data_IF_290436614824
#
_entry.id   IF_290436614824
#
_cell.length_a   1.000
_cell.length_b   1.000
_cell.length_c   1.000
_cell.angle_alpha   90.00
_cell.angle_beta   90.00
_cell.angle_gamma   90.00
#
_symmetry.space_group_name_H-M   'P 1'
#
loop_
_entity.id
_entity.type
_entity.pdbx_description
1 polymer ?
#
# COMPACT_ATOMS: atom_id res chain seq x y z
N UNK A 1 -10.64 4.57 -12.33
CA UNK A 1 -9.66 4.52 -11.42
C UNK A 1 -9.90 6.05 -10.60
N UNK A 2 -9.75 6.05 -8.99
CA UNK A 2 -9.83 7.08 -8.20
C UNK A 2 -8.71 7.49 -7.25
N UNK A 3 -8.36 8.44 -6.52
CA UNK A 3 -6.68 8.41 -5.88
C UNK A 3 -7.44 8.62 -4.13
N UNK A 4 -6.35 7.78 -3.52
CA UNK A 4 -6.38 7.66 -2.07
C UNK A 4 -5.17 8.34 -1.28
N UNK A 5 -5.29 8.78 -0.46
CA UNK A 5 -4.46 8.88 0.83
C UNK A 5 -4.05 7.97 1.59
N UNK A 6 -2.79 7.32 1.60
CA UNK A 6 -2.65 6.31 2.55
C UNK A 6 -1.92 6.90 4.12
N UNK A 7 -2.28 6.53 5.00
CA UNK A 7 -2.13 7.40 6.46
C UNK A 7 -0.74 7.28 6.78
N UNK A 8 0.27 6.14 6.37
CA UNK A 8 1.28 6.04 6.70
C UNK A 8 2.15 7.86 6.27
N UNK A 9 1.65 8.47 5.00
CA UNK A 9 2.46 9.61 4.93
C UNK A 9 2.47 10.43 5.71
N UNK A 10 1.22 10.36 6.57
CA UNK A 10 1.34 11.57 7.65
C UNK A 10 1.29 10.90 9.30
N UNK A 11 1.94 9.86 9.37
CA UNK A 11 2.62 9.38 10.68
C UNK A 11 3.31 9.71 11.58
N UNK A 12 4.28 10.71 11.24
CA UNK A 12 5.02 10.78 11.54
C UNK A 12 6.27 10.19 11.48
N UNK A 13 6.54 9.26 11.02
CA UNK A 13 7.93 8.40 11.02
C UNK A 13 8.78 8.99 9.79
N UNK A 14 8.32 9.38 8.94
CA UNK A 14 9.50 9.78 8.02
C UNK A 14 9.50 11.61 7.62
N UNK A 15 9.36 12.36 8.75
CA UNK A 15 9.43 13.35 8.66
C UNK A 15 9.49 14.21 10.12
N UNK A 16 10.26 15.30 10.21
CA UNK A 16 10.02 15.73 11.69
C UNK A 16 9.62 16.56 11.89
N UNK A 17 8.19 16.34 13.10
CA UNK A 17 7.13 16.28 13.16
C UNK A 17 6.00 15.67 13.98
N UNK A 18 4.76 15.89 14.66
CA UNK A 18 4.02 14.76 15.16
C UNK A 18 3.38 13.87 14.35
N UNK A 19 3.13 13.34 14.02
CA UNK A 19 1.84 11.80 13.52
C UNK A 19 0.62 13.05 13.70
N UNK A 20 -0.10 13.07 12.58
CA UNK A 20 -1.67 13.56 12.28
C UNK A 20 -2.46 12.35 13.27
N UNK A 21 -3.19 12.90 13.75
CA UNK A 21 -4.52 11.79 13.89
C UNK A 21 -5.35 11.18 12.60
N UNK A 22 -5.58 10.38 13.03
CA UNK A 22 -6.66 10.04 12.00
C UNK A 22 -7.88 10.82 11.73
N UNK A 23 -8.68 11.62 12.16
CA UNK A 23 -9.42 12.58 12.01
C UNK A 23 -8.66 14.03 11.02
N UNK A 24 -7.61 14.52 11.56
CA UNK A 24 -6.39 14.95 10.84
C UNK A 24 -6.32 14.91 9.40
N UNK A 25 -6.30 13.30 9.39
CA UNK A 25 -5.72 12.59 7.84
C UNK A 25 -7.22 12.91 7.13
N UNK A 26 -8.12 12.57 7.72
CA UNK A 26 -9.27 12.73 6.89
C UNK A 26 -9.37 14.30 6.36
N UNK A 27 -9.49 14.92 7.17
CA UNK A 27 -9.50 16.49 6.66
C UNK A 27 -8.41 16.57 5.75
N UNK A 28 -7.14 16.63 6.04
CA UNK A 28 -5.75 16.48 4.91
C UNK A 28 -6.37 15.90 3.43
N UNK A 29 -6.93 14.59 3.45
CA UNK A 29 -7.34 13.86 2.50
C UNK A 29 -8.47 14.55 1.42
N UNK A 30 -9.18 15.15 1.99
CA UNK A 30 -10.02 16.20 1.56
C UNK A 30 -9.04 17.25 0.93
N UNK A 31 -8.72 18.19 1.33
CA UNK A 31 -7.98 19.39 1.75
C UNK A 31 -6.81 19.03 0.57
N UNK A 32 -6.38 17.65 0.25
CA UNK A 32 -5.15 17.84 -0.38
C UNK A 32 -5.94 17.02 -2.15
N UNK A 33 -7.50 16.78 -2.27
CA UNK A 33 -8.32 16.39 -3.11
C UNK A 33 -7.86 14.98 -3.89
N UNK A 34 -8.06 14.40 -2.47
CA UNK A 34 -8.48 12.96 -2.65
C UNK A 34 -9.57 12.58 -2.45
N UNK A 35 -9.82 11.77 -2.88
CA UNK A 35 -11.46 10.64 -3.11
C UNK A 35 -11.62 9.55 -1.78
N UNK A 36 -10.85 9.32 -1.49
CA UNK A 36 -10.57 8.09 -0.57
C UNK A 36 -9.05 8.38 0.81
N UNK A 37 -9.11 7.69 1.57
CA UNK A 37 -8.13 6.86 2.12
C UNK A 37 -7.81 5.60 3.06
N UNK A 38 -6.58 5.22 2.47
CA UNK A 38 -6.07 3.62 2.89
C UNK A 38 -5.24 4.28 4.23
N UNK A 39 -5.82 3.07 5.19
CA UNK A 39 -5.34 3.44 6.83
C UNK A 39 -4.54 2.75 7.22
N UNK A 40 -3.64 2.52 7.20
CA UNK A 40 -2.68 1.89 8.17
C UNK A 40 -2.78 1.75 9.74
N UNK A 41 -3.11 0.51 10.15
CA UNK A 41 -3.27 -0.25 11.27
C UNK A 41 -2.38 -0.47 11.77
N UNK A 42 -2.10 0.28 12.58
CA UNK A 42 -0.87 0.59 13.03
C UNK A 42 -0.94 2.17 14.03
N UNK A 43 0.21 2.12 15.77
CA UNK A 43 0.05 3.21 16.27
C UNK A 43 1.02 4.21 15.13
N UNK A 44 1.38 5.61 15.46
CA UNK A 44 0.70 5.89 15.89
C UNK A 44 -0.72 6.36 15.62
N UNK A 45 -1.20 5.98 14.33
CA UNK A 45 -2.46 6.19 13.88
C UNK A 45 -3.67 5.82 14.15
N UNK A 46 -3.56 4.49 13.87
CA UNK A 46 -5.07 3.80 13.72
C UNK A 46 -4.68 2.05 14.19
N UNK A 47 -4.30 1.69 15.38
CA UNK A 47 -3.65 0.73 15.88
C UNK A 47 -5.58 0.10 16.10
N UNK A 48 -5.63 -0.62 16.01
CA UNK A 48 -6.57 -1.59 16.38
C UNK A 48 -7.24 -1.57 17.86
N UNK A 49 -6.17 -1.69 18.53
CA UNK A 49 -5.72 -1.82 19.93
C UNK A 49 -6.47 -0.38 20.44
N UNK A 50 -6.16 0.66 19.89
CA UNK A 50 -6.58 2.15 20.46
C UNK A 50 -7.85 2.60 19.95
N UNK A 51 -8.20 2.00 18.45
CA UNK A 51 -10.14 2.44 18.75
C UNK A 51 -10.89 1.50 19.00
N UNK A 52 -11.55 2.20 20.29
CA UNK A 52 -12.73 1.01 20.55
C UNK A 52 -14.00 1.63 19.47
N UNK A 53 -15.05 0.48 20.29
CA UNK A 53 -16.32 1.19 19.26
C UNK A 53 -16.74 2.94 18.75
N UNK A 54 -16.79 3.61 19.95
CA UNK A 54 -17.25 4.87 19.61
C UNK A 54 -16.68 5.45 18.95
N UNK A 55 -15.05 5.51 18.88
CA UNK A 55 -14.13 6.09 17.83
C UNK A 55 -14.20 5.31 16.35
N UNK A 56 -14.37 4.42 16.18
CA UNK A 56 -14.95 3.25 15.09
C UNK A 56 -16.38 4.02 14.43
N UNK A 57 -17.36 4.20 15.13
CA UNK A 57 -18.75 4.59 15.01
C UNK A 57 -18.07 6.03 14.29
N UNK A 58 -17.10 6.93 15.41
CA UNK A 58 -16.88 9.10 14.84
C UNK A 58 -16.29 8.62 13.76
N UNK A 59 -15.23 7.74 13.39
CA UNK A 59 -14.44 7.67 12.19
C UNK A 59 -15.17 7.67 11.36
N UNK A 60 -16.22 6.59 11.00
CA UNK A 60 -16.82 6.54 10.17
C UNK A 60 -17.44 7.49 9.68
N UNK A 61 -18.27 8.30 11.04
CA UNK A 61 -19.55 9.20 10.61
C UNK A 61 -18.20 10.39 9.77
N UNK A 62 -17.76 10.99 10.72
CA UNK A 62 -16.43 11.87 10.20
C UNK A 62 -16.18 11.91 8.43
N UNK A 63 -15.68 10.34 8.05
CA UNK A 63 -15.41 10.29 6.89
C UNK A 63 -16.53 10.58 5.69
N UNK A 64 -17.91 10.04 6.16
CA UNK A 64 -19.00 10.34 5.32
C UNK A 64 -19.17 11.41 5.12
N UNK A 65 -19.02 12.61 6.56
CA UNK A 65 -19.21 13.77 6.48
C UNK A 65 -18.13 15.03 6.00
N UNK A 66 -17.38 14.31 5.49
CA UNK A 66 -15.92 14.70 4.71
C UNK A 66 -16.44 14.21 3.16
N UNK A 67 -16.84 13.43 2.72
CA UNK A 67 -16.81 12.89 1.17
C UNK A 67 -15.79 12.13 1.31
N UNK A 68 -15.01 11.48 2.05
CA UNK A 68 -13.73 10.64 1.85
C UNK A 68 -14.45 9.11 2.28
N UNK A 69 -14.32 8.27 1.46
CA UNK A 69 -14.59 6.71 1.05
C UNK A 69 -13.19 6.38 2.65
N UNK A 70 -13.54 5.38 2.84
CA UNK A 70 -13.06 4.60 3.45
C UNK A 70 -12.27 3.70 2.80
N UNK A 71 -10.93 3.63 1.68
CA UNK A 71 -11.27 3.11 0.70
C UNK A 71 -10.72 1.06 1.33
N UNK A 72 -9.59 0.98 2.16
CA UNK A 72 -8.69 0.08 2.59
C UNK A 72 -8.39 -0.10 3.92
N UNK A 73 -7.99 -0.86 4.43
CA UNK A 73 -7.37 -1.34 6.19
C UNK A 73 -5.95 -1.64 5.18
N UNK A 74 -4.65 -0.85 5.72
CA UNK A 74 -3.36 -1.53 5.39
C UNK A 74 -2.48 -2.26 6.97
N UNK A 75 -2.54 -3.31 6.67
CA UNK A 75 -2.15 -4.12 8.09
C UNK A 75 -0.87 -4.41 7.61
N UNK A 76 0.46 -4.78 9.10
CA UNK A 76 1.78 -4.88 8.81
C UNK A 76 1.58 -6.38 9.17
N UNK A 77 1.21 -7.29 8.87
CA UNK A 77 1.22 -8.83 8.95
C UNK A 77 2.19 -9.28 8.57
N UNK A 78 2.34 -10.56 9.34
CA UNK A 78 3.74 -11.48 8.73
C UNK A 78 3.13 -13.13 9.57
N UNK A 79 3.14 -13.67 8.29
CA UNK A 79 2.76 -15.19 8.25
C UNK A 79 3.78 -16.07 8.88
N UNK A 80 4.84 -15.62 8.28
CA UNK A 80 6.13 -16.78 8.44
C UNK A 80 6.78 -17.50 9.47
N UNK A 81 6.25 -16.35 10.96
CA UNK A 81 7.26 -16.76 12.01
C UNK A 81 7.02 -18.10 12.15
N UNK A 82 7.93 -18.67 12.65
CA UNK A 82 8.64 -20.27 13.37
C UNK A 82 8.14 -20.33 14.22
N UNK A 83 7.96 -19.15 15.53
CA UNK A 83 7.39 -19.42 16.88
C UNK A 83 5.82 -19.20 17.12
N UNK A 84 5.42 -20.34 17.58
CA UNK A 84 4.14 -20.17 17.70
C UNK A 84 3.14 -19.52 18.37
N UNK A 85 3.73 -19.17 19.34
CA UNK A 85 3.02 -17.54 19.95
C UNK A 85 3.49 -16.10 19.09
N UNK A 86 4.36 -16.27 18.51
CA UNK A 86 4.59 -14.85 17.33
C UNK A 86 3.13 -15.24 16.39
N UNK A 87 3.27 -16.31 16.18
CA UNK A 87 2.37 -16.79 15.10
C UNK A 87 0.79 -16.30 15.65
N UNK A 88 0.68 -16.62 16.33
CA UNK A 88 -0.99 -17.02 17.27
C UNK A 88 -1.17 -15.23 17.51
N UNK A 89 -0.08 -14.37 17.96
CA UNK A 89 -0.07 -12.98 18.42
C UNK A 89 -0.54 -12.01 16.93
N UNK A 90 0.11 -12.81 15.41
CA UNK A 90 -0.03 -12.29 14.28
C UNK A 90 -1.39 -12.51 13.94
N UNK A 91 -1.89 -13.87 14.22
CA UNK A 91 -3.49 -14.14 13.82
C UNK A 91 -4.03 -13.28 14.77
N UNK A 92 -3.93 -12.98 16.21
CA UNK A 92 -4.95 -12.12 16.67
C UNK A 92 -5.04 -11.01 16.49
N UNK A 93 -3.62 -10.17 15.90
CA UNK A 93 -3.62 -9.13 15.31
C UNK A 93 -4.79 -8.66 14.13
N UNK A 94 -4.64 -10.00 13.10
CA UNK A 94 -5.28 -9.70 12.22
C UNK A 94 -6.74 -10.19 12.06
N UNK A 95 -7.57 -10.46 13.14
CA UNK A 95 -8.59 -10.62 13.74
C UNK A 95 -8.99 -9.51 13.97
N UNK A 96 -8.56 -8.62 14.87
CA UNK A 96 -8.61 -7.30 15.75
C UNK A 96 -8.81 -6.16 14.08
N UNK A 97 -7.60 -6.33 13.32
CA UNK A 97 -7.60 -5.39 12.35
C UNK A 97 -9.19 -6.13 11.46
N UNK A 98 -9.82 -7.18 11.16
CA UNK A 98 -10.87 -7.17 10.12
C UNK A 98 -12.41 -6.73 10.87
N UNK A 99 -11.86 -6.97 12.11
CA UNK A 99 -12.79 -6.12 12.55
C UNK A 99 -13.34 -5.09 13.04
N UNK A 100 -11.88 -4.09 12.82
CA UNK A 100 -12.00 -3.27 12.83
C UNK A 100 -12.20 -3.03 10.90
N UNK A 101 -11.90 -3.32 10.24
CA UNK A 101 -12.81 -3.17 8.59
C UNK A 101 -14.25 -3.23 8.89
N UNK A 102 -14.47 -4.09 9.20
CA UNK A 102 -16.61 -4.19 9.25
C UNK A 102 -16.78 -3.11 10.38
N UNK A 103 -16.15 -2.52 11.39
CA UNK A 103 -16.91 -1.54 11.91
C UNK A 103 -16.92 -0.37 11.40
N UNK A 104 -16.01 -0.07 10.32
CA UNK A 104 -15.57 0.92 9.81
C UNK A 104 -16.22 1.33 8.11
N UNK A 105 -16.85 -0.27 7.71
CA UNK A 105 -17.56 -0.72 6.85
C UNK A 105 -16.48 -1.04 5.37
N UNK A 106 -15.26 -0.93 5.85
CA UNK A 106 -14.45 -1.35 5.04
C UNK A 106 -14.28 -2.68 3.95
N UNK A 107 -14.20 -2.32 2.87
CA UNK A 107 -13.99 -4.75 2.56
C UNK A 107 -12.77 -4.58 1.51
N UNK A 108 -11.97 -3.77 1.90
CA UNK A 108 -10.20 -4.15 1.16
C UNK A 108 -9.60 -4.46 2.64
N UNK A 109 -8.60 -4.99 2.95
CA UNK A 109 -7.45 -5.34 4.03
C UNK A 109 -6.35 -5.66 2.90
N UNK A 110 -5.25 -4.77 3.19
CA UNK A 110 -4.13 -5.14 2.51
C UNK A 110 -3.16 -6.11 3.53
N UNK A 111 -2.70 -7.56 2.98
CA UNK A 111 -1.50 -7.92 3.77
C UNK A 111 -0.11 -8.00 3.20
N UNK A 112 0.78 -8.13 4.16
CA UNK A 112 1.79 -8.81 3.66
C UNK A 112 1.97 -10.67 4.20
N UNK A 113 2.26 -11.00 3.10
CA UNK A 113 2.79 -12.19 3.52
C UNK A 113 3.80 -12.33 5.05
N UNK A 114 5.21 -11.53 4.74
CA UNK A 114 6.28 -11.73 5.63
C UNK A 114 6.33 -10.29 6.07
N UNK A 115 5.68 -9.63 6.35
CA UNK A 115 6.53 -8.28 7.19
C UNK A 115 7.20 -8.29 7.74
N UNK A 116 8.80 -7.56 8.06
CA UNK A 116 9.89 -7.71 8.43
C UNK A 116 9.44 -6.73 9.99
N UNK A 117 8.84 -5.69 9.77
CA UNK A 117 8.51 -4.66 10.50
C UNK A 117 9.66 -3.61 10.11
N UNK A 118 9.14 -2.00 10.84
CA UNK A 118 10.06 -0.89 11.13
C UNK A 118 10.48 -0.76 12.03
N UNK A 119 11.58 -0.32 12.42
CA UNK A 119 12.79 0.18 13.38
C UNK A 119 12.34 1.57 13.33
N UNK A 120 11.54 2.45 14.63
CA UNK A 120 11.76 3.50 15.22
C UNK A 120 12.35 4.02 16.26
N UNK A 121 13.27 5.14 16.06
CA UNK A 121 14.15 4.91 17.20
C UNK A 121 13.69 6.87 17.37
N UNK A 122 13.49 7.07 18.74
CA UNK A 122 13.09 8.63 18.88
C UNK A 122 13.27 9.24 18.19
N UNK A 123 15.23 9.06 17.90
CA UNK A 123 15.73 10.29 17.40
C UNK A 123 16.56 10.05 15.70
N UNK A 124 15.76 9.00 15.10
CA UNK A 124 16.09 8.29 13.81
C UNK A 124 14.62 8.90 12.94
N UNK A 125 14.60 8.62 11.73
CA UNK A 125 13.81 8.80 10.62
C UNK A 125 13.80 7.15 10.83
N UNK A 126 12.48 6.22 11.02
CA UNK A 126 12.08 4.89 10.70
C UNK A 126 12.87 4.36 9.44
N UNK A 127 13.01 3.34 9.97
CA UNK A 127 13.54 2.85 8.42
C UNK A 127 13.47 1.02 8.37
N UNK A 128 13.06 0.29 7.58
CA UNK A 128 13.20 -0.71 7.27
C UNK A 128 14.33 -1.53 7.80
N UNK A 129 13.78 -2.58 8.85
CA UNK A 129 14.55 -3.10 9.56
C UNK A 129 15.59 -4.10 8.61
N UNK A 130 14.57 -5.08 7.68
CA UNK A 130 15.58 -5.62 6.62
C UNK A 130 16.73 -4.69 6.12
N UNK A 131 16.65 -3.80 5.47
CA UNK A 131 17.37 -3.16 4.98
C UNK A 131 18.74 -2.46 5.55
N UNK A 132 18.86 -2.36 6.67
CA UNK A 132 20.06 -1.86 7.60
C UNK A 132 20.54 -3.49 7.89
N UNK A 133 20.22 -4.05 8.04
CA UNK A 133 20.61 -5.88 8.72
C UNK A 133 20.40 -6.77 7.84
N UNK A 134 20.73 -6.94 6.54
CA UNK A 134 20.68 -8.03 5.98
C UNK A 134 20.77 -9.40 6.48
N UNK A 135 21.89 -9.33 6.77
CA UNK A 135 22.18 -10.49 8.06
C UNK A 135 21.64 -10.58 9.37
N UNK A 136 21.29 -9.82 9.63
CA UNK A 136 20.50 -9.64 10.85
C UNK A 136 18.87 -10.29 10.88
N UNK A 137 18.72 -9.89 9.49
CA UNK A 137 17.22 -10.66 9.08
C UNK A 137 17.06 -11.88 8.57
N UNK A 138 18.36 -12.20 8.06
CA UNK A 138 18.62 -13.76 7.56
C UNK A 138 18.86 -14.46 8.94
N UNK A 139 19.49 -14.20 9.98
CA UNK A 139 19.50 -14.90 11.02
C UNK A 139 18.11 -15.13 12.04
N UNK A 140 17.09 -13.78 12.08
CA UNK A 140 16.12 -14.31 12.75
C UNK A 140 14.93 -14.91 11.86
N UNK A 141 15.07 -15.30 10.57
CA UNK A 141 14.72 -15.57 9.69
C UNK A 141 15.20 -16.28 8.62
N UNK A 142 15.61 -17.55 8.75
CA UNK A 142 16.61 -18.34 7.69
C UNK A 142 16.01 -18.81 6.47
N UNK A 143 16.16 -18.83 5.48
CA UNK A 143 15.89 -19.63 4.73
C UNK A 143 14.63 -20.68 5.00
N UNK A 144 14.00 -20.53 4.43
CA UNK A 144 13.25 -22.12 5.15
C UNK A 144 12.20 -22.44 4.60
N UNK A 145 11.77 -23.33 3.73
CA UNK A 145 10.73 -24.02 2.54
C UNK A 145 9.65 -23.86 3.00
N UNK A 146 9.42 -24.51 4.28
CA UNK A 146 8.17 -23.59 5.46
C UNK A 146 8.20 -22.30 5.43
N UNK A 147 8.38 -21.59 4.95
CA UNK A 147 7.73 -19.86 5.45
C UNK A 147 6.66 -19.91 4.45
N UNK A 148 7.20 -20.42 3.18
CA UNK A 148 5.92 -20.29 2.07
C UNK A 148 4.74 -21.26 2.77
N UNK A 149 4.52 -22.29 3.08
CA UNK A 149 3.88 -23.34 3.54
C UNK A 149 2.75 -22.24 4.97
N UNK A 150 3.88 -21.41 5.72
CA UNK A 150 3.30 -21.05 6.61
C UNK A 150 2.31 -19.63 6.41
N UNK A 151 3.18 -18.76 5.64
CA UNK A 151 2.40 -17.80 5.18
C UNK A 151 1.03 -18.37 4.19
N UNK A 152 1.35 -19.28 3.61
CA UNK A 152 -0.28 -20.19 2.96
C UNK A 152 -1.02 -20.27 4.11
N UNK A 153 -0.80 -21.01 4.85
CA UNK A 153 -1.59 -21.51 5.87
C UNK A 153 -2.21 -20.14 7.16
N UNK A 154 -1.80 -19.36 6.97
CA UNK A 154 -2.10 -18.17 8.29
C UNK A 154 -2.55 -17.78 7.35
N UNK A 155 -2.38 -16.87 5.85
CA UNK A 155 -3.23 -16.34 5.03
C UNK A 155 -4.90 -17.20 4.63
N UNK A 156 -5.09 -18.40 4.72
CA UNK A 156 -6.22 -19.38 4.60
C UNK A 156 -6.62 -18.82 5.40
N UNK A 157 -6.48 -19.25 7.22
CA UNK A 157 -7.20 -18.86 8.13
C UNK A 157 -7.52 -17.49 8.36
N UNK A 158 -7.10 -16.55 8.51
CA UNK A 158 -7.37 -15.03 7.98
C UNK A 158 -8.37 -14.80 7.02
N UNK A 159 -8.01 -15.46 5.60
CA UNK A 159 -9.24 -15.13 4.54
C UNK A 159 -10.79 -16.20 5.11
N UNK A 160 -10.82 -16.85 5.53
CA UNK A 160 -11.90 -17.59 6.01
C UNK A 160 -12.70 -17.01 6.99
N UNK A 161 -11.94 -16.22 8.26
CA UNK A 161 -12.66 -15.59 8.38
C UNK A 161 -13.04 -13.93 8.15
N UNK A 162 -12.23 -13.58 7.13
CA UNK A 162 -12.51 -12.10 6.19
C UNK A 162 -13.92 -12.70 5.20
N UNK A 163 -14.05 -13.73 4.86
CA UNK A 163 -14.63 -13.84 3.91
C UNK A 163 -16.89 -14.13 5.01
N UNK A 164 -16.48 -14.36 5.97
CA UNK A 164 -17.96 -14.37 6.79
C UNK A 164 -18.27 -13.06 6.96
N UNK A 165 -16.92 -12.30 6.94
CA UNK A 165 -17.23 -10.63 6.91
C UNK A 165 -17.13 -9.75 5.90
N UNK A 166 -17.05 -10.69 4.97
CA UNK A 166 -17.15 -9.86 3.45
C UNK A 166 -16.62 -9.24 2.54
N UNK A 167 -14.76 -9.44 3.50
CA UNK A 167 -13.77 -8.48 2.97
C UNK A 167 -13.31 -9.43 2.06
N UNK A 168 -12.05 -8.71 1.36
CA UNK A 168 -11.35 -9.02 0.26
C UNK A 168 -9.56 -9.05 1.01
N UNK A 169 -8.92 -9.74 0.83
CA UNK A 169 -7.86 -9.71 1.72
C UNK A 169 -6.42 -9.50 0.05
N UNK A 170 -6.29 -8.33 0.08
CA UNK A 170 -5.22 -8.07 -0.92
C UNK A 170 -3.90 -8.24 -0.73
N UNK A 171 -3.01 -8.98 -0.96
CA UNK A 171 -1.97 -9.48 -1.09
C UNK A 171 -0.87 -8.61 -1.91
N UNK A 172 -0.11 -7.97 -1.23
CA UNK A 172 1.16 -6.78 -1.55
C UNK A 172 2.47 -7.79 -2.34
N UNK A 173 2.73 -7.56 -3.38
CA UNK A 173 4.10 -7.90 -3.57
C UNK A 173 4.69 -6.70 -2.90
N UNK A 174 6.25 -6.93 -2.10
CA UNK A 174 6.62 -6.27 -1.74
C UNK A 174 8.01 -6.62 -1.75
N UNK A 175 9.26 -6.37 -1.89
CA UNK A 175 10.26 -6.54 -1.19
C UNK A 175 10.81 -5.81 0.38
N UNK A 176 11.65 -6.47 1.21
CA UNK A 176 11.75 -7.89 1.25
C UNK A 176 11.70 -8.73 1.78
N UNK A 177 9.88 -9.06 1.33
CA UNK A 177 9.22 -10.15 2.34
C UNK A 177 9.23 -10.97 0.76
N UNK A 178 8.48 -12.29 1.05
CA UNK A 178 9.01 -13.37 0.39
C UNK A 178 8.21 -13.59 -0.89
N UNK A 179 7.00 -12.73 -0.92
CA UNK A 179 6.07 -12.26 -2.51
C UNK A 179 6.82 -10.97 -2.91
N UNK A 180 8.01 -10.90 -3.30
CA UNK A 180 8.78 -9.75 -3.43
C UNK A 180 8.72 -8.93 -5.03
N UNK A 181 8.36 -10.38 -6.27
CA UNK A 181 7.88 -9.52 -7.39
C UNK A 181 6.21 -10.20 -7.35
N UNK A 182 5.08 -9.51 -8.90
CA UNK A 182 4.32 -10.25 -8.83
C UNK A 182 4.05 -11.66 -9.13
N UNK A 183 5.09 -12.10 -9.57
CA UNK A 183 5.28 -13.53 -10.23
C UNK A 183 4.62 -14.30 -8.82
N UNK A 184 5.79 -14.12 -7.47
CA UNK A 184 5.24 -14.71 -6.51
C UNK A 184 4.20 -14.50 -6.01
N UNK A 185 3.84 -13.45 -6.13
CA UNK A 185 2.63 -12.75 -5.10
C UNK A 185 1.11 -13.52 -5.59
N UNK A 186 1.42 -13.54 -7.35
CA UNK A 186 0.38 -14.46 -7.84
C UNK A 186 0.11 -15.77 -7.49
N UNK A 187 1.46 -16.54 -7.38
CA UNK A 187 1.77 -17.75 -7.55
C UNK A 187 1.10 -17.92 -6.17
N UNK A 188 1.45 -17.11 -4.75
CA UNK A 188 1.10 -17.37 -3.19
C UNK A 188 -0.67 -17.47 -3.61
N UNK A 189 -0.59 -16.47 -4.07
CA UNK A 189 -2.00 -16.36 -4.59
C UNK A 189 -3.23 -17.38 -5.11
N UNK A 190 -2.47 -17.73 -5.87
CA UNK A 190 -2.65 -19.19 -6.44
C UNK A 190 -2.96 -20.44 -5.71
N UNK A 191 -2.20 -20.65 -4.78
CA UNK A 191 -1.94 -21.91 -3.80
C UNK A 191 -2.99 -21.40 -2.68
N UNK A 192 -3.20 -20.51 -2.05
CA UNK A 192 -4.10 -20.32 -1.16
C UNK A 192 -5.14 -20.88 -1.73
N UNK A 193 -6.19 -20.55 -2.84
CA UNK A 193 -6.91 -21.22 -2.98
C UNK A 193 -8.47 -20.55 -2.52
N UNK A 194 -8.48 -19.29 -2.36
CA UNK A 194 -9.13 -18.54 -1.31
C UNK A 194 -10.01 -17.45 -2.11
N UNK A 195 -11.31 -17.40 -2.68
CA UNK A 195 -11.84 -16.42 -4.05
C UNK A 195 -11.91 -15.28 -3.41
N UNK A 196 -11.67 -14.95 -2.29
CA UNK A 196 -11.30 -13.39 -1.40
C UNK A 196 -10.05 -12.68 -1.30
N UNK A 197 -9.03 -13.34 -1.44
CA UNK A 197 -7.77 -13.13 -1.35
C UNK A 197 -7.31 -12.64 -2.95
N UNK A 198 -6.73 -11.72 -3.17
CA UNK A 198 -6.56 -10.95 -4.62
C UNK A 198 -5.62 -10.22 -4.09
N UNK A 199 -5.04 -8.90 -5.12
CA UNK A 199 -3.85 -8.76 -4.94
C UNK A 199 -3.46 -7.05 -4.60
N UNK A 200 -2.81 -6.49 -3.97
CA UNK A 200 -2.13 -5.44 -4.30
C UNK A 200 -1.35 -4.75 -4.83
N UNK A 201 -1.24 -4.85 -6.41
CA UNK A 201 0.28 -5.08 -7.27
C UNK A 201 0.32 -3.33 -7.50
N UNK A 202 1.86 -2.89 -6.96
CA UNK A 202 2.21 -1.94 -7.04
C UNK A 202 3.78 -1.79 -7.97
N UNK A 203 3.50 -0.99 -9.35
CA UNK A 203 4.78 -0.45 -9.64
C UNK A 203 5.97 0.32 -9.21
N UNK A 204 5.32 0.82 -8.16
CA UNK A 204 7.30 1.36 -7.46
C UNK A 204 8.17 0.00 -7.05
N UNK A 205 7.58 -0.98 -6.92
CA UNK A 205 7.89 -2.31 -6.19
C UNK A 205 8.33 -3.15 -7.12
N UNK A 206 8.20 -2.79 -8.56
CA UNK A 206 9.24 -3.89 -9.59
C UNK A 206 10.36 -3.18 -9.58
N UNK A 207 11.07 -2.23 -9.00
CA UNK A 207 12.20 -1.56 -9.15
C UNK A 207 13.06 -1.33 -10.48
N UNK A 208 13.97 -1.80 -10.85
CA UNK A 208 14.76 -1.65 -11.70
C UNK A 208 13.69 -2.01 -13.02
N UNK A 209 13.05 -2.77 -12.48
CA UNK A 209 12.04 -3.36 -13.67
C UNK A 209 10.54 -2.43 -14.16
N UNK A 210 11.27 -1.43 -15.02
CA UNK A 210 10.53 -0.25 -15.44
C UNK A 210 10.07 -0.44 -16.21
N UNK A 211 10.30 -1.60 -17.75
CA UNK A 211 9.82 -1.47 -18.76
C UNK A 211 8.77 -1.37 -19.34
N UNK A 212 8.32 -1.15 -20.12
CA UNK A 212 6.58 -1.01 -20.86
C UNK A 212 6.16 -2.47 -20.85
N UNK A 213 6.96 -3.74 -21.39
CA UNK A 213 6.92 -4.80 -21.46
C UNK A 213 6.53 -5.89 -20.16
N UNK A 214 7.55 -5.68 -19.45
CA UNK A 214 7.68 -5.72 -17.95
C UNK A 214 6.17 -5.45 -17.24
N UNK A 215 5.53 -4.18 -17.49
CA UNK A 215 4.26 -3.78 -16.78
C UNK A 215 3.62 -4.04 -16.95
N UNK A 216 3.61 -4.48 -18.97
CA UNK A 216 2.29 -5.16 -19.55
C UNK A 216 2.38 -6.63 -19.32
N UNK A 217 3.06 -7.39 -18.85
CA UNK A 217 2.77 -8.47 -18.08
C UNK A 217 2.54 -8.94 -17.35
N UNK A 218 2.62 -7.86 -16.09
CA UNK A 218 2.74 -7.90 -14.42
C UNK A 218 0.70 -7.66 -14.45
N UNK A 219 0.46 -6.73 -15.29
CA UNK A 219 -0.72 -5.99 -15.18
C UNK A 219 -1.73 -7.05 -16.15
N UNK A 220 -1.60 -7.61 -16.96
CA UNK A 220 -2.20 -8.75 -17.95
C UNK A 220 -1.84 -9.72 -16.73
N UNK A 221 -1.08 -10.72 -16.11
CA UNK A 221 -1.17 -11.72 -15.50
C UNK A 221 -1.92 -11.69 -14.14
N UNK A 222 -1.63 -10.36 -13.48
CA UNK A 222 -2.67 -10.19 -11.98
C UNK A 222 -3.75 -9.50 -12.04
N UNK A 223 -4.06 -8.74 -13.30
CA UNK A 223 -5.66 -7.74 -13.79
C UNK A 223 -6.72 -8.21 -13.09
N UNK A 224 -7.03 -9.22 -13.46
CA UNK A 224 -8.78 -10.17 -12.86
C UNK A 224 -8.27 -10.13 -11.24
N UNK A 225 -7.18 -9.49 -10.58
CA UNK A 225 -6.98 -10.08 -9.20
C UNK A 225 -6.54 -8.57 -8.52
N UNK A 226 -6.03 -7.42 -9.36
CA UNK A 226 -6.07 -6.66 -9.16
C UNK A 226 -7.06 -5.79 -8.05
N UNK A 227 -7.29 -5.59 -6.91
CA UNK A 227 -7.99 -4.92 -6.23
C UNK A 227 -7.47 -3.34 -5.40
N UNK A 228 -6.08 -3.11 -5.06
CA UNK A 228 -5.54 -1.86 -4.41
C UNK A 228 -4.47 -1.66 -5.70
N UNK A 229 -3.71 -0.72 -5.44
CA UNK A 229 -2.73 -0.31 -5.77
C UNK A 229 -1.73 0.93 -4.99
N UNK A 230 -0.41 1.51 -5.03
CA UNK A 230 -0.34 2.40 -4.65
C UNK A 230 1.28 3.23 -5.66
N UNK A 231 0.99 4.33 -5.29
CA UNK A 231 2.19 5.16 -5.34
C UNK A 231 3.05 6.30 -4.83
N UNK A 232 4.11 6.18 -4.86
CA UNK A 232 5.55 6.83 -3.93
C UNK A 232 4.95 8.35 -4.44
N UNK A 233 4.56 9.52 -3.57
CA UNK A 233 4.61 11.05 -3.41
C UNK A 233 6.03 11.99 -2.82
N UNK A 234 7.20 10.91 -2.99
CA UNK A 234 8.46 11.31 -2.37
C UNK A 234 9.43 12.10 -3.92
N UNK A 235 9.17 11.92 -4.93
CA UNK A 235 10.41 12.23 -6.07
C UNK A 235 9.67 12.93 -7.14
N UNK A 236 8.88 14.11 -7.00
CA UNK A 236 8.35 14.93 -7.68
C UNK A 236 8.98 16.04 -7.10
N UNK A 237 9.22 17.11 -8.36
CA UNK A 237 9.54 18.67 -8.51
C UNK A 237 8.67 18.93 -9.27
N UNK A 238 8.60 20.71 -9.33
CA UNK A 238 8.04 21.25 -10.17
C UNK A 238 9.31 22.33 -11.04
N UNK A 239 8.79 22.24 -12.41
CA UNK A 239 9.88 23.06 -13.36
C UNK A 239 9.55 24.46 -13.23
N UNK A 240 10.26 25.40 -13.54
CA UNK A 240 10.46 26.90 -13.75
C UNK A 240 8.85 27.13 -14.26
N UNK A 241 8.37 26.13 -15.33
CA UNK A 241 7.11 26.72 -16.01
C UNK A 241 6.26 25.46 -15.68
N UNK A 242 6.18 25.51 -14.31
CA UNK A 242 4.67 24.57 -13.69
C UNK A 242 4.61 23.34 -14.09
N UNK A 243 5.43 22.71 -14.82
CA UNK A 243 5.15 21.25 -15.08
C UNK A 243 6.16 20.00 -13.81
N UNK A 244 4.80 19.16 -13.83
CA UNK A 244 5.45 18.25 -12.20
C UNK A 244 6.19 16.50 -13.16
N UNK A 245 7.22 17.21 -12.98
CA UNK A 245 7.99 15.77 -12.92
C UNK A 245 9.17 15.00 -11.89
N UNK A 246 9.09 13.39 -12.33
CA UNK A 246 9.79 12.56 -11.68
C UNK A 246 11.07 12.68 -11.79
N UNK A 247 11.50 13.27 -10.24
CA UNK A 247 12.78 12.70 -10.41
C UNK A 247 13.00 11.71 -10.05
N UNK A 248 14.35 10.71 -10.30
CA UNK A 248 15.11 9.37 -10.10
C UNK A 248 15.10 9.26 -8.61
N UNK A 249 14.31 8.08 -8.35
CA UNK A 249 14.14 7.37 -6.97
C UNK A 249 15.66 5.88 -7.21
N UNK A 250 16.71 6.50 -7.12
CA UNK A 250 18.05 5.79 -6.49
C UNK A 250 17.86 4.39 -6.20
N UNK A 251 16.95 4.24 -4.89
CA UNK A 251 16.28 3.60 -4.29
C UNK A 251 15.34 2.37 -4.70
N UNK A 252 15.24 2.91 -6.08
CA UNK A 252 14.38 2.21 -6.81
C UNK A 252 14.32 1.60 -8.29
N UNK A 253 16.06 2.07 -8.48
CA UNK A 253 16.50 1.60 -9.83
C UNK A 253 16.24 3.05 -11.10
N UNK A 254 15.61 4.13 -10.81
CA UNK A 254 15.34 5.32 -11.58
C UNK A 254 14.02 5.62 -11.58
N UNK A 255 13.42 6.24 -12.16
CA UNK A 255 12.10 6.87 -12.40
C UNK A 255 11.11 5.88 -12.18
N UNK A 256 9.91 5.59 -11.87
CA UNK A 256 8.48 5.12 -11.65
C UNK A 256 7.76 5.16 -13.30
N UNK A 257 7.37 4.09 -13.80
CA UNK A 257 6.96 4.03 -15.21
C UNK A 257 5.60 4.01 -15.03
N UNK A 258 4.84 4.94 -14.72
CA UNK A 258 3.43 5.62 -13.92
C UNK A 258 2.29 5.13 -15.35
N UNK A 259 2.96 5.65 -16.67
CA UNK A 259 2.23 5.83 -17.55
C UNK A 259 1.70 4.56 -18.42
N UNK A 260 2.76 3.91 -18.11
CA UNK A 260 3.07 2.40 -18.83
C UNK A 260 1.98 1.45 -17.65
N UNK A 261 2.12 1.38 -16.33
CA UNK A 261 1.00 1.28 -15.22
C UNK A 261 -0.35 2.01 -15.35
N UNK A 262 -0.46 2.57 -15.46
CA UNK A 262 -2.02 3.22 -15.74
C UNK A 262 -2.73 2.66 -16.83
N UNK A 263 -1.67 3.10 -18.13
CA UNK A 263 -1.99 2.68 -19.25
C UNK A 263 -2.62 1.00 -19.37
N UNK A 264 -2.27 0.27 -18.91
CA UNK A 264 -2.27 -1.16 -18.11
C UNK A 264 -3.36 -1.50 -18.07
N UNK A 265 -3.35 -0.45 -16.59
CA UNK A 265 -4.76 -0.53 -15.03
C UNK A 265 -6.13 -0.72 -16.21
N UNK A 266 -5.95 0.36 -17.14
CA UNK A 266 -7.34 0.78 -17.90
C UNK A 266 -7.64 -0.79 -19.04
N UNK A 267 -7.02 -1.28 -19.47
CA UNK A 267 -6.79 -2.29 -20.09
C UNK A 267 -7.62 -3.50 -19.52
N UNK A 268 -7.02 -3.23 -18.43
CA UNK A 268 -7.84 -4.82 -17.27
C UNK A 268 -9.16 -3.94 -16.52
N UNK A 269 -9.37 -2.98 -16.59
CA UNK A 269 -10.37 -2.09 -16.73
C UNK A 269 -10.45 -2.24 -15.18
N UNK A 270 -9.49 -1.58 -14.41
CA UNK A 270 -9.17 -1.50 -13.02
C UNK A 270 -10.05 -0.51 -12.56
N UNK A 271 -10.98 -0.40 -11.80
CA UNK A 271 -11.62 0.95 -11.04
C UNK A 271 -11.61 1.17 -9.42
N UNK A 272 -10.61 0.45 -9.29
CA UNK A 272 -10.01 0.96 -7.75
C UNK A 272 -9.46 1.98 -7.35
N UNK A 273 -8.15 2.30 -6.44
CA UNK A 273 -8.07 3.04 -5.71
C UNK A 273 -6.46 3.04 -6.49
N UNK A 274 -5.68 4.60 -6.76
CA UNK A 274 -4.15 4.65 -6.62
C UNK A 274 -4.15 5.31 -5.15
N UNK A 275 -3.54 4.68 -4.22
CA UNK A 275 -3.25 5.68 -3.27
C UNK A 275 -1.95 5.53 -2.86
N UNK A 276 -1.89 7.23 -2.58
CA UNK A 276 -0.29 7.77 -2.38
C UNK A 276 0.22 7.62 -1.05
N UNK A 277 1.13 7.04 -0.93
CA UNK A 277 2.21 6.68 0.31
C UNK A 277 3.43 8.15 0.08
N UNK A 278 3.52 8.42 1.30
CA UNK A 278 4.88 9.31 1.26
C UNK A 278 5.73 8.06 2.53
N UNK A 279 6.46 7.00 1.84
CA UNK A 279 6.92 6.22 3.07
C UNK A 279 8.75 6.47 3.22
N UNK A 280 9.27 6.84 2.87
CA UNK A 280 10.25 7.74 2.83
C UNK A 280 10.96 8.83 3.72
N UNK A 281 12.91 8.90 4.24
CA UNK A 281 12.40 10.06 4.49
C UNK A 281 12.32 11.60 3.96
N UNK A 282 11.72 12.41 4.37
CA UNK A 282 11.46 13.41 3.80
C UNK A 282 12.49 14.40 3.60
N UNK A 283 13.38 14.76 2.96
CA UNK A 283 14.67 15.34 3.14
C UNK A 283 14.93 17.19 1.55
N UNK A 284 15.25 17.59 2.45
CA UNK A 284 15.24 19.05 2.38
C UNK A 284 16.30 20.10 2.18
N UNK A 285 17.43 19.48 1.37
CA UNK A 285 19.00 20.13 1.44
C UNK A 285 19.35 18.81 2.37
N UNK A 286 19.95 17.57 2.33
CA UNK A 286 20.44 16.96 2.84
C UNK A 286 20.13 17.03 4.74
N UNK A 287 18.66 17.21 5.07
CA UNK A 287 18.31 17.34 6.00
C UNK A 287 16.86 17.11 6.30
N UNK A 288 16.40 16.39 7.10
CA UNK A 288 15.20 15.68 7.64
C UNK A 288 14.24 17.50 7.44
N UNK A 289 13.48 17.42 6.89
CA UNK A 289 12.23 18.38 6.29
C UNK A 289 10.91 17.92 7.19
N UNK A 290 10.11 18.72 7.50
CA UNK A 290 8.63 18.66 8.03
C UNK A 290 7.45 18.48 7.41
N UNK A 291 6.56 18.86 8.12
CA UNK A 291 5.28 18.55 7.28
C UNK A 291 4.94 18.86 5.88
N UNK A 292 5.57 20.25 5.76
CA UNK A 292 5.52 20.71 4.51
C UNK A 292 6.04 20.39 3.32
N UNK A 293 7.06 19.39 3.68
CA UNK A 293 7.73 18.46 2.33
C UNK A 293 7.27 17.47 1.89
N UNK A 294 6.34 17.36 3.17
CA UNK A 294 5.24 16.16 2.48
C UNK A 294 4.31 16.01 1.84
N UNK A 295 3.34 17.74 2.63
CA UNK A 295 2.59 17.67 1.80
C UNK A 295 3.09 18.53 0.46
N UNK A 296 4.11 19.23 -0.18
CA UNK A 296 4.94 19.69 -1.32
C UNK A 296 4.75 18.37 -2.49
N UNK A 297 5.31 17.11 -1.87
CA UNK A 297 5.45 15.97 -2.43
C UNK A 297 4.10 15.64 -3.11
N UNK A 298 3.05 15.15 -2.24
CA UNK A 298 1.85 14.17 -2.33
C UNK A 298 0.68 15.57 -3.03
N UNK A 299 0.91 16.66 -2.75
CA UNK A 299 0.34 17.52 -4.33
C UNK A 299 1.25 17.53 -4.91
N UNK A 300 1.75 17.43 -5.23
CA UNK A 300 3.27 17.25 -6.75
C UNK A 300 2.58 15.68 -7.48
N UNK A 301 2.87 14.58 -6.71
CA UNK A 301 2.19 13.32 -7.10
C UNK A 301 1.08 13.05 -7.16
N UNK A 302 0.20 13.63 -6.98
CA UNK A 302 -1.47 13.71 -6.87
C UNK A 302 -1.66 14.34 -8.40
N UNK A 303 -1.02 15.35 -8.67
CA UNK A 303 -0.95 16.18 -9.87
C UNK A 303 -0.78 15.43 -10.77
N UNK A 304 0.60 15.09 -10.71
CA UNK A 304 1.25 14.07 -12.04
C UNK A 304 0.41 12.98 -12.49
N UNK A 305 -0.05 12.19 -11.06
CA UNK A 305 -0.95 11.56 -11.55
C UNK A 305 -2.35 11.62 -12.15
N UNK A 306 -2.73 12.11 -11.89
CA UNK A 306 -4.17 12.91 -12.50
C UNK A 306 -3.69 13.47 -13.81
N UNK A 307 -2.88 13.97 -14.06
CA UNK A 307 -2.22 14.40 -15.32
C UNK A 307 -2.18 12.63 -16.77
N UNK A 308 -1.24 11.96 -15.66
CA UNK A 308 -1.02 10.52 -16.60
C UNK A 308 -2.44 9.67 -16.68
N UNK A 309 -3.13 9.93 -15.70
CA UNK A 309 -4.42 9.35 -15.56
C UNK A 309 -5.69 10.10 -16.82
N UNK A 310 -5.62 11.40 -16.86
CA UNK A 310 -6.28 11.70 -17.70
C UNK A 310 -5.85 11.85 -19.60
N UNK A 311 -4.64 11.80 -19.65
CA UNK A 311 -3.46 11.64 -21.10
C UNK A 311 -4.54 9.86 -21.40
N UNK A 312 -3.88 9.03 -20.08
CA UNK A 312 -4.65 7.47 -21.02
C UNK A 312 -6.04 7.23 -20.60
N UNK A 313 -6.91 8.43 -20.45
CA UNK A 313 -7.98 8.33 -20.74
C UNK A 313 -8.73 8.66 -22.01
N UNK A 314 -7.79 9.33 -22.91
CA UNK A 314 -7.77 10.57 -24.05
C UNK A 314 -7.35 9.12 -25.20
N UNK A 315 -6.88 8.57 -25.02
CA UNK A 315 -6.54 7.28 -25.83
C UNK A 315 -7.64 5.95 -25.99
N UNK A 316 -8.28 5.88 -27.18
CA UNK A 316 -9.41 4.86 -27.26
C UNK A 316 -8.74 3.60 -26.89
N UNK A 317 -9.61 2.98 -25.97
CA UNK A 317 -9.50 1.54 -25.54
C UNK A 317 -9.57 0.56 -27.09
N UNK A 318 -8.30 -0.16 -26.81
CA UNK A 318 -8.04 -1.18 -28.35
C UNK A 318 -9.42 -2.14 -28.04
N UNK A 319 -10.06 -1.95 -29.29
CA UNK A 319 -11.82 -2.94 -29.27
C UNK A 319 -11.13 -4.38 -29.19
N UNK A 320 -11.88 -4.88 -28.07
CA UNK A 320 -11.39 -6.20 -28.06
C UNK A 320 -11.93 -7.16 -29.25
N UNK A 321 -10.86 -7.54 -29.93
CA UNK A 321 -10.96 -8.54 -31.35
C UNK A 321 -12.08 -9.57 -30.34
N UNK A 322 -13.34 -9.57 -30.89
CA UNK A 322 -14.46 -10.42 -30.46
C UNK A 322 -13.86 -11.47 -31.57
N UNK A 323 -13.10 -12.58 -30.85
CA UNK A 323 -12.61 -14.05 -31.41
C UNK A 323 -14.39 -14.77 -31.73
N UNK A 324 -14.66 -14.78 -32.86
CA UNK A 324 -15.30 -15.40 -33.45
C UNK A 324 -14.98 -16.75 -33.65
#
# INVERSE_FOLDING_TARGET
>A
MKFALLTVTYSGLFYAGKALSLEEQIRKAKELGFEGLAIETKRPVASPLDLGPADRTRIKAMAADEGIALCALESVSNFTGAIMEDRENNLAMMRAVLELARDLGVTIVKIFAAWPGIINDEEAIAMYAPYERGNHYKRLYPPDLRRWQRAIEGIREVADWASDMGITLALQNHAPVITPGYEDALAMMQEIERPNVKLCLDALLFYERQSADYIHEAVQACGPHIVLTHYGAWNFDETANGEVVQQPAPSFGGPINYEAFVAELRKVDYQGYLASEYCTAALRNHRIAGIEEVDRGTKLALRYLKGVLAAASSTPKPQQLQVV
#
